data_IF_485969489116
#
_entry.id   IF_485969489116
#
_cell.length_a   1.000
_cell.length_b   1.000
_cell.length_c   1.000
_cell.angle_alpha   90.00
_cell.angle_beta   90.00
_cell.angle_gamma   90.00
#
_symmetry.space_group_name_H-M   'P 1'
#
loop_
_entity.id
_entity.type
_entity.pdbx_description
1 polymer ?
#
# COMPACT_ATOMS: atom_id res chain seq x y z
N UNK A 1 15.92 -34.30 -21.79
CA UNK A 1 14.48 -33.64 -22.47
C UNK A 1 13.65 -34.99 -22.68
N UNK A 2 12.63 -34.97 -21.91
CA UNK A 2 11.48 -36.50 -22.07
C UNK A 2 10.12 -35.72 -23.15
N UNK A 3 10.30 -35.73 -24.10
CA UNK A 3 9.23 -36.34 -25.25
C UNK A 3 8.34 -36.82 -25.07
N UNK A 4 6.85 -36.34 -25.64
CA UNK A 4 5.44 -37.59 -25.50
C UNK A 4 5.64 -37.84 -26.89
N UNK A 5 4.84 -39.15 -27.40
CA UNK A 5 5.12 -40.03 -28.44
C UNK A 5 4.84 -38.99 -29.67
N UNK A 6 4.07 -37.91 -29.49
CA UNK A 6 4.04 -36.68 -30.38
C UNK A 6 5.23 -35.97 -31.12
N UNK A 7 6.38 -35.62 -29.96
CA UNK A 7 7.43 -34.77 -30.13
C UNK A 7 7.15 -33.67 -29.69
N UNK A 8 5.96 -33.18 -28.75
CA UNK A 8 6.12 -31.79 -28.18
C UNK A 8 6.68 -32.27 -26.77
N UNK A 9 7.45 -30.86 -26.72
CA UNK A 9 8.44 -30.80 -25.28
C UNK A 9 7.02 -30.51 -24.02
N UNK A 10 7.56 -31.97 -23.16
CA UNK A 10 6.69 -32.30 -21.91
C UNK A 10 7.44 -30.76 -21.07
N UNK A 11 6.66 -29.58 -20.57
CA UNK A 11 6.96 -29.05 -20.09
C UNK A 11 6.50 -29.60 -18.54
N UNK A 12 7.38 -29.93 -17.91
CA UNK A 12 6.95 -30.63 -16.34
C UNK A 12 6.30 -29.58 -15.44
N UNK A 13 5.65 -29.46 -15.27
CA UNK A 13 4.67 -28.39 -14.61
C UNK A 13 4.88 -28.92 -13.16
N UNK A 14 5.49 -28.79 -12.69
CA UNK A 14 5.69 -29.81 -10.62
C UNK A 14 4.94 -27.98 -10.42
N UNK A 15 3.89 -28.49 -9.70
CA UNK A 15 3.10 -27.80 -9.30
C UNK A 15 3.77 -26.99 -7.71
N UNK A 16 4.53 -27.51 -7.01
CA UNK A 16 5.89 -27.31 -6.30
C UNK A 16 6.69 -25.43 -6.85
N UNK A 17 7.37 -25.67 -7.89
CA UNK A 17 8.12 -24.74 -8.91
C UNK A 17 6.89 -23.81 -8.83
N UNK A 18 5.95 -23.90 -9.11
CA UNK A 18 5.17 -22.67 -9.07
C UNK A 18 5.34 -21.97 -7.73
N UNK A 19 5.47 -22.58 -6.65
CA UNK A 19 5.19 -21.81 -5.15
C UNK A 19 6.31 -21.10 -5.48
N UNK A 20 7.57 -20.89 -6.03
CA UNK A 20 8.63 -20.07 -5.83
C UNK A 20 8.57 -19.18 -7.07
N UNK A 21 7.12 -19.55 -7.99
CA UNK A 21 7.34 -18.11 -8.89
C UNK A 21 6.61 -16.99 -7.97
N UNK A 22 6.02 -17.36 -6.69
CA UNK A 22 4.64 -15.92 -6.01
C UNK A 22 6.00 -14.92 -5.55
N UNK A 23 6.26 -14.36 -6.45
CA UNK A 23 6.40 -12.95 -6.00
C UNK A 23 5.62 -11.81 -5.06
N UNK A 24 4.37 -12.12 -4.55
CA UNK A 24 3.50 -11.73 -4.13
C UNK A 24 4.31 -10.47 -2.67
N UNK A 25 4.11 -9.53 -1.90
CA UNK A 25 4.73 -9.06 -1.25
C UNK A 25 4.45 -9.63 -0.03
N UNK A 26 3.21 -10.48 0.40
CA UNK A 26 2.64 -11.38 1.42
C UNK A 26 2.57 -12.71 0.71
N UNK A 27 2.97 -13.85 1.91
CA UNK A 27 2.57 -15.39 1.70
C UNK A 27 1.30 -15.61 1.16
N UNK A 28 0.27 -14.88 2.05
CA UNK A 28 -1.39 -15.03 1.85
C UNK A 28 -1.86 -13.41 1.57
N UNK A 29 -1.86 -13.10 0.09
CA UNK A 29 -1.61 -11.96 -0.11
C UNK A 29 -3.21 -11.61 -0.38
N UNK A 30 -4.44 -12.95 -0.74
CA UNK A 30 -5.35 -13.09 -0.71
C UNK A 30 -5.88 -12.46 0.31
N UNK A 31 -5.64 -13.19 1.81
CA UNK A 31 -5.92 -12.97 3.02
C UNK A 31 -5.72 -11.74 3.35
N UNK A 32 -4.34 -11.35 3.31
CA UNK A 32 -4.07 -10.13 3.28
C UNK A 32 -4.89 -9.10 2.88
N UNK A 33 -5.04 -9.27 1.41
CA UNK A 33 -6.47 -8.18 0.43
C UNK A 33 -7.28 -7.90 1.48
N UNK A 34 -8.31 -9.07 1.83
CA UNK A 34 -9.41 -9.33 2.36
C UNK A 34 -9.54 -8.58 4.00
N UNK A 35 -8.08 -9.21 4.59
CA UNK A 35 -8.31 -8.43 6.12
C UNK A 35 -8.48 -6.90 5.35
N UNK A 36 -7.09 -5.98 5.16
CA UNK A 36 -7.23 -5.09 5.39
C UNK A 36 -8.09 -4.12 4.68
N UNK A 37 -9.42 -4.25 3.48
CA UNK A 37 -10.10 -4.18 3.05
C UNK A 37 -11.61 -4.02 3.40
N UNK A 38 -11.32 -5.41 4.57
CA UNK A 38 -12.19 -5.51 5.49
C UNK A 38 -12.41 -4.23 7.01
N UNK A 39 -10.76 -4.43 7.13
CA UNK A 39 -10.50 -3.17 8.31
C UNK A 39 -10.46 -1.57 7.85
N UNK A 40 -10.55 -1.15 6.38
CA UNK A 40 -10.94 0.01 5.85
C UNK A 40 -12.62 0.64 5.49
N UNK A 41 -13.08 -1.04 6.09
CA UNK A 41 -14.09 -0.01 6.27
C UNK A 41 -14.98 -0.54 7.53
N UNK A 42 -13.67 -0.67 8.79
CA UNK A 42 -14.30 -0.07 10.04
C UNK A 42 -13.93 -2.17 11.04
N UNK A 43 -13.81 -2.90 10.17
CA UNK A 43 -13.71 -3.90 10.32
C UNK A 43 -15.26 -4.67 11.76
N UNK A 44 -16.31 -4.12 11.53
CA UNK A 44 -17.73 -4.96 12.50
C UNK A 44 -18.51 -5.39 11.66
N UNK A 45 -18.63 -5.41 10.46
CA UNK A 45 -19.43 -5.88 9.34
C UNK A 45 -19.33 -7.31 8.92
N UNK A 46 -20.36 -8.39 9.15
CA UNK A 46 -20.21 -9.25 8.64
C UNK A 46 -20.80 -9.67 7.15
N UNK A 47 -21.63 -8.62 6.85
CA UNK A 47 -22.12 -8.68 5.67
C UNK A 47 -21.17 -8.18 4.43
N UNK A 48 -20.52 -7.11 4.92
CA UNK A 48 -19.14 -6.55 4.16
C UNK A 48 -18.10 -7.40 4.33
N UNK A 49 -17.75 -7.87 5.59
CA UNK A 49 -16.61 -8.93 5.21
C UNK A 49 -17.21 -9.92 4.38
N UNK A 50 -18.40 -10.86 3.94
CA UNK A 50 -18.92 -11.77 2.98
C UNK A 50 -18.41 -11.48 1.47
N UNK A 51 -19.16 -10.12 1.53
CA UNK A 51 -19.34 -9.08 0.18
C UNK A 51 -17.99 -9.60 -0.37
N UNK A 52 -16.85 -9.14 0.23
CA UNK A 52 -15.32 -8.38 -0.37
C UNK A 52 -14.66 -10.03 -0.42
N UNK A 53 -14.54 -10.77 1.18
CA UNK A 53 -14.39 -12.01 0.65
C UNK A 53 -14.64 -13.14 -0.31
N UNK A 54 -16.12 -12.77 -0.76
CA UNK A 54 -16.64 -13.48 -1.81
C UNK A 54 -16.36 -12.87 -3.32
N UNK A 55 -16.19 -11.67 -3.38
CA UNK A 55 -15.62 -10.43 -4.60
C UNK A 55 -14.13 -11.10 -4.88
N UNK A 56 -13.07 -10.78 -4.03
CA UNK A 56 -11.81 -10.80 -3.89
C UNK A 56 -11.58 -12.46 -4.24
N UNK A 57 -12.30 -13.60 -3.49
CA UNK A 57 -11.53 -14.43 -4.40
C UNK A 57 -12.46 -15.48 -5.65
N UNK A 58 -13.33 -15.02 -5.86
CA UNK A 58 -13.74 -14.74 -7.39
C UNK A 58 -13.11 -14.15 -8.24
N UNK A 59 -12.60 -13.12 -8.11
CA UNK A 59 -11.71 -12.46 -9.19
C UNK A 59 -10.26 -12.85 -8.99
N UNK A 60 -9.44 -13.32 -7.61
CA UNK A 60 -8.60 -14.47 -8.02
C UNK A 60 -8.72 -15.49 -8.95
N UNK A 61 -9.70 -15.94 -8.64
CA UNK A 61 -10.02 -17.48 -9.32
C UNK A 61 -10.21 -17.08 -11.14
N UNK A 62 -11.05 -15.84 -11.00
CA UNK A 62 -11.24 -15.67 -12.87
C UNK A 62 -10.12 -14.86 -13.16
N UNK A 63 -8.72 -14.20 -12.88
CA UNK A 63 -7.42 -14.09 -13.29
C UNK A 63 -6.62 -15.57 -12.71
N UNK A 64 -6.51 -16.23 -12.48
CA UNK A 64 -6.03 -17.84 -12.54
C UNK A 64 -6.58 -18.64 -13.63
N UNK A 65 -7.70 -18.30 -14.02
CA UNK A 65 -8.18 -19.45 -15.21
C UNK A 65 -8.16 -18.61 -16.42
N UNK A 66 -8.22 -17.05 -16.49
CA UNK A 66 -7.48 -16.60 -17.84
C UNK A 66 -6.62 -16.01 -17.88
N UNK A 67 -5.28 -16.41 -18.49
CA UNK A 67 -3.85 -16.41 -18.71
C UNK A 67 -3.85 -14.53 -19.43
N UNK A 68 -5.00 -14.14 -20.36
CA UNK A 68 -4.71 -13.38 -21.31
C UNK A 68 -5.42 -12.20 -21.08
N UNK A 69 -5.62 -11.98 -19.22
CA UNK A 69 -5.80 -11.02 -18.58
C UNK A 69 -5.00 -9.46 -18.84
N UNK A 70 -5.78 -7.74 -18.98
CA UNK A 70 -5.33 -6.82 -19.00
C UNK A 70 -4.41 -6.69 -17.82
N UNK A 71 -3.32 -5.91 -17.99
CA UNK A 71 -2.76 -5.25 -16.58
C UNK A 71 -3.89 -4.52 -15.75
N UNK A 72 -4.32 -3.63 -16.09
CA UNK A 72 -5.60 -3.32 -15.08
C UNK A 72 -6.49 -4.62 -14.61
N UNK A 73 -7.07 -5.30 -15.65
CA UNK A 73 -7.47 -6.34 -14.65
C UNK A 73 -7.01 -7.12 -13.64
N UNK A 74 -5.73 -7.35 -13.79
CA UNK A 74 -5.26 -8.37 -12.80
C UNK A 74 -5.17 -7.29 -11.31
N UNK A 75 -5.39 -5.93 -11.61
CA UNK A 75 -5.52 -5.08 -10.62
C UNK A 75 -6.75 -5.76 -9.37
N UNK A 76 -6.91 -6.01 -8.25
CA UNK A 76 -8.09 -6.07 -7.36
C UNK A 76 -8.36 -4.78 -6.73
N UNK A 77 -9.19 -4.08 -7.48
CA UNK A 77 -9.43 -2.70 -6.87
C UNK A 77 -11.21 -2.77 -6.70
N UNK A 78 -11.06 -2.99 -5.16
CA UNK A 78 -12.20 -3.49 -4.36
C UNK A 78 -13.66 -2.40 -4.34
N UNK A 79 -12.84 -1.01 -4.76
CA UNK A 79 -14.09 0.12 -4.60
C UNK A 79 -14.75 -0.15 -6.15
N UNK A 80 -14.75 -0.38 -6.82
CA UNK A 80 -14.85 -0.85 -8.65
C UNK A 80 -16.17 -2.05 -8.13
N UNK A 81 -15.79 -2.68 -7.07
CA UNK A 81 -17.43 -3.46 -6.40
C UNK A 81 -18.84 -3.22 -6.69
N UNK A 82 -19.63 -3.01 -7.26
CA UNK A 82 -21.09 -2.50 -7.40
C UNK A 82 -21.88 -3.03 -6.18
N UNK A 83 -21.53 -3.87 -4.96
CA UNK A 83 -22.15 -3.79 -4.13
C UNK A 83 -21.27 -3.28 -2.64
N UNK A 84 -20.44 -2.66 -3.12
CA UNK A 84 -19.91 -1.58 -2.07
C UNK A 84 -19.98 -0.70 -1.90
N UNK A 85 -20.12 0.11 -0.14
CA UNK A 85 -21.00 1.03 -0.24
C UNK A 85 -20.24 2.48 -0.83
N UNK A 86 -18.89 2.95 -1.20
CA UNK A 86 -18.70 3.39 -1.79
C UNK A 86 -18.40 3.40 -3.26
N UNK A 87 -19.06 2.88 -3.98
CA UNK A 87 -18.81 1.91 -5.42
C UNK A 87 -19.29 3.47 -6.17
N UNK A 88 -20.15 4.50 -5.83
CA UNK A 88 -20.75 5.69 -6.75
C UNK A 88 -19.49 6.68 -7.00
N UNK A 89 -19.47 6.93 -5.64
CA UNK A 89 -18.40 8.00 -5.02
C UNK A 89 -16.88 7.49 -6.45
N UNK A 90 -16.59 6.10 -5.90
CA UNK A 90 -15.26 5.35 -6.69
C UNK A 90 -15.39 5.95 -7.71
N UNK A 91 -16.66 5.41 -8.56
CA UNK A 91 -16.53 5.48 -10.43
C UNK A 91 -17.03 7.28 -10.75
N UNK A 92 -17.26 7.89 -9.91
CA UNK A 92 -17.11 9.23 -10.44
C UNK A 92 -15.86 10.06 -9.97
N UNK A 93 -15.37 9.69 -8.95
CA UNK A 93 -13.71 10.10 -8.83
C UNK A 93 -13.04 9.13 -9.94
N UNK A 94 -12.88 8.19 -10.50
CA UNK A 94 -12.20 7.38 -11.92
C UNK A 94 -12.30 7.92 -12.55
N UNK A 95 -13.51 8.68 -13.41
CA UNK A 95 -14.16 9.31 -14.12
C UNK A 95 -13.11 10.90 -14.45
N UNK A 96 -13.25 11.53 -13.39
CA UNK A 96 -12.57 12.54 -12.30
C UNK A 96 -11.03 12.78 -13.13
N UNK A 97 -10.72 11.63 -12.36
CA UNK A 97 -9.21 11.37 -12.91
C UNK A 97 -8.92 10.91 -14.37
N UNK A 98 -9.40 10.52 -14.91
CA UNK A 98 -9.26 10.27 -16.32
C UNK A 98 -9.34 11.68 -17.18
N UNK A 99 -10.59 12.34 -16.98
CA UNK A 99 -11.08 13.56 -17.37
C UNK A 99 -9.38 14.56 -17.25
N UNK A 100 -8.77 14.76 -17.87
CA UNK A 100 -7.29 15.23 -18.11
C UNK A 100 -7.03 17.01 -18.03
N UNK A 101 -8.49 17.23 -17.82
CA UNK A 101 -9.02 19.14 -17.83
C UNK A 101 -9.30 19.39 -16.56
N UNK A 102 -9.85 18.97 -15.75
CA UNK A 102 -10.28 18.96 -14.25
C UNK A 102 -9.76 19.47 -13.63
N UNK A 103 -9.97 20.70 -12.81
CA UNK A 103 -8.73 21.40 -12.32
C UNK A 103 -9.17 21.20 -10.91
N UNK A 104 -8.13 21.81 -9.96
CA UNK A 104 -7.92 22.13 -8.69
C UNK A 104 -8.78 22.22 -7.50
N UNK A 105 -9.93 23.17 -7.78
CA UNK A 105 -10.78 23.95 -7.63
C UNK A 105 -12.11 22.63 -7.57
N UNK A 106 -12.48 21.55 -8.62
CA UNK A 106 -13.32 20.54 -8.73
C UNK A 106 -12.41 19.29 -8.23
N UNK A 107 -11.74 19.02 -7.82
CA UNK A 107 -10.35 18.17 -7.34
C UNK A 107 -10.74 18.41 -5.55
N UNK A 108 -11.03 19.51 -5.21
CA UNK A 108 -11.11 19.92 -3.91
C UNK A 108 -12.73 19.63 -3.58
N UNK A 109 -13.62 19.83 -4.65
CA UNK A 109 -14.92 19.62 -4.60
C UNK A 109 -15.05 18.26 -4.57
N UNK A 110 -14.84 17.38 -5.11
CA UNK A 110 -14.56 16.10 -5.21
C UNK A 110 -14.35 15.24 -4.29
N UNK A 111 -13.50 16.03 -3.44
CA UNK A 111 -12.43 15.58 -2.15
C UNK A 111 -13.45 15.60 -1.01
N UNK A 112 -14.53 16.94 -1.17
CA UNK A 112 -15.23 16.72 0.08
C UNK A 112 -16.43 16.19 -0.17
N UNK A 113 -16.74 15.95 -1.63
CA UNK A 113 -18.28 14.76 -1.98
C UNK A 113 -17.97 13.22 -1.41
N UNK A 114 -16.35 13.25 -1.14
CA UNK A 114 -16.00 11.84 -1.44
C UNK A 114 -15.91 11.48 0.22
N UNK A 115 -15.53 12.48 0.97
CA UNK A 115 -15.40 12.59 2.49
C UNK A 115 -16.91 12.60 2.79
N UNK A 116 -17.90 13.57 2.50
CA UNK A 116 -18.94 13.37 3.29
C UNK A 116 -19.82 11.69 2.44
N UNK A 117 -19.87 11.99 1.55
CA UNK A 117 -20.53 9.80 1.15
C UNK A 117 -19.82 8.79 1.96
N UNK A 118 -18.61 9.07 2.55
CA UNK A 118 -17.91 8.28 3.53
C UNK A 118 -17.97 7.82 4.94
N UNK A 119 -18.85 9.45 5.62
CA UNK A 119 -19.59 9.81 6.36
C UNK A 119 -20.78 9.39 6.53
N UNK A 120 -21.36 9.34 5.47
CA UNK A 120 -23.11 9.30 5.54
C UNK A 120 -23.06 7.16 5.26
N UNK A 121 -22.43 6.48 4.57
CA UNK A 121 -22.24 5.40 4.10
C UNK A 121 -21.65 4.26 4.88
N UNK A 122 -20.76 4.71 5.60
CA UNK A 122 -19.66 3.91 6.43
C UNK A 122 -19.62 4.29 7.92
N UNK A 123 -19.98 3.37 8.55
CA UNK A 123 -19.90 3.66 10.43
C UNK A 123 -18.56 3.44 10.75
N UNK A 124 -18.27 4.07 11.94
CA UNK A 124 -17.08 4.12 12.84
C UNK A 124 -15.33 3.50 11.87
N UNK A 125 -15.47 4.34 10.66
CA UNK A 125 -14.15 4.75 9.65
C UNK A 125 -13.23 5.38 10.25
N UNK A 126 -12.30 5.66 10.00
CA UNK A 126 -11.57 6.82 9.98
C UNK A 126 -11.59 7.08 8.63
N UNK A 127 -12.43 8.05 8.45
CA UNK A 127 -12.44 8.81 7.27
C UNK A 127 -11.99 9.55 6.09
N UNK A 128 -10.35 9.80 6.55
CA UNK A 128 -8.84 10.22 6.14
C UNK A 128 -8.73 8.89 5.34
N UNK A 129 -8.62 8.15 6.13
CA UNK A 129 -7.94 6.76 5.34
C UNK A 129 -8.26 5.92 4.96
N UNK A 130 -9.50 5.96 4.63
CA UNK A 130 -10.85 5.48 3.25
C UNK A 130 -10.65 6.33 2.48
N UNK A 131 -10.58 7.81 2.46
CA UNK A 131 -10.39 8.58 1.69
C UNK A 131 -8.98 8.44 0.76
N UNK A 132 -8.29 8.44 1.89
CA UNK A 132 -6.48 8.27 0.87
C UNK A 132 -6.78 7.01 0.13
N UNK A 133 -6.91 5.78 0.38
CA UNK A 133 -6.94 4.38 0.02
C UNK A 133 -7.72 4.63 -1.56
N UNK A 134 -9.12 5.48 -1.51
CA UNK A 134 -9.63 5.34 -2.49
C UNK A 134 -9.06 6.13 -3.56
N UNK A 135 -8.40 7.54 -3.12
CA UNK A 135 -7.93 7.88 -4.31
C UNK A 135 -6.70 7.85 -4.65
N UNK A 136 -5.44 7.12 -3.70
CA UNK A 136 -4.70 6.76 -4.18
C UNK A 136 -4.44 4.93 -5.20
N UNK A 137 -5.21 4.68 -4.24
CA UNK A 137 -6.14 3.12 -5.28
C UNK A 137 -6.35 3.56 -6.36
N UNK A 138 -7.08 4.71 -6.85
CA UNK A 138 -7.57 4.92 -8.31
C UNK A 138 -6.98 5.59 -9.19
N UNK A 139 -6.01 5.61 -8.44
CA UNK A 139 -4.32 6.83 -9.66
C UNK A 139 -3.96 5.58 -9.98
N UNK A 140 -3.21 4.46 -8.84
CA UNK A 140 -2.54 3.21 -9.35
C UNK A 140 -3.48 2.11 -9.85
N UNK A 141 -4.92 2.76 -10.31
CA UNK A 141 -5.48 1.23 -11.08
C UNK A 141 -5.77 1.88 -12.36
N UNK A 142 -6.21 3.36 -12.37
CA UNK A 142 -6.12 3.94 -13.76
C UNK A 142 -5.05 3.99 -14.69
N UNK A 143 -3.62 4.21 -14.08
CA UNK A 143 -2.18 4.07 -14.33
C UNK A 143 -1.89 2.84 -14.95
N UNK A 144 -2.55 1.35 -14.19
CA UNK A 144 -2.05 0.44 -14.05
C UNK A 144 -1.75 -0.41 -15.57
N UNK A 145 -2.12 -0.10 -17.19
CA UNK A 145 -1.59 -0.19 -18.16
C UNK A 145 -0.60 0.21 -18.44
N UNK A 146 0.08 1.09 -17.87
CA UNK A 146 1.94 1.67 -17.90
C UNK A 146 2.55 1.95 -16.77
N UNK A 147 3.62 1.84 -16.57
CA UNK A 147 4.67 2.67 -15.48
C UNK A 147 4.44 4.05 -15.49
N UNK A 148 4.77 4.17 -17.25
CA UNK A 148 4.49 5.34 -17.92
C UNK A 148 3.08 6.19 -17.58
N UNK A 149 1.71 5.18 -17.87
CA UNK A 149 0.81 6.00 -17.76
C UNK A 149 0.35 6.53 -16.26
N UNK A 150 1.07 5.41 -15.31
CA UNK A 150 0.73 5.80 -13.52
C UNK A 150 1.44 7.21 -13.54
N UNK A 151 3.20 7.32 -13.71
CA UNK A 151 3.79 8.40 -13.30
C UNK A 151 3.35 9.74 -14.21
N UNK A 152 2.91 9.95 -15.56
CA UNK A 152 2.77 10.71 -15.94
C UNK A 152 1.11 11.21 -15.56
N UNK A 153 0.07 10.55 -15.27
CA UNK A 153 -1.11 11.48 -14.32
C UNK A 153 -0.71 11.09 -13.08
N UNK A 154 0.64 11.08 -12.16
CA UNK A 154 0.94 11.36 -10.71
C UNK A 154 1.63 12.93 -11.18
N UNK A 155 2.50 12.89 -12.20
CA UNK A 155 3.09 14.25 -12.35
C UNK A 155 1.88 15.83 -12.67
N UNK A 156 1.12 14.97 -13.51
CA UNK A 156 0.30 15.72 -13.78
C UNK A 156 -0.48 16.65 -12.64
N UNK A 157 -1.01 15.39 -11.88
CA UNK A 157 -1.47 16.24 -10.40
C UNK A 157 -0.90 16.22 -9.21
N UNK A 158 0.57 16.58 -9.43
CA UNK A 158 1.33 16.50 -8.29
C UNK A 158 0.83 17.23 -7.20
N UNK A 159 -0.20 18.76 -7.29
CA UNK A 159 -0.60 19.83 -6.32
C UNK A 159 -1.59 19.40 -5.64
N UNK A 160 -2.53 18.25 -6.41
CA UNK A 160 -3.38 17.54 -5.56
C UNK A 160 -3.23 16.22 -5.24
N UNK A 161 -2.34 16.03 -5.06
CA UNK A 161 -1.32 14.58 -4.56
C UNK A 161 -0.91 14.92 -3.45
N UNK A 162 -0.18 15.86 -3.28
CA UNK A 162 0.49 16.68 -2.42
C UNK A 162 -0.30 17.49 -1.39
N UNK A 163 -1.37 17.79 -1.42
CA UNK A 163 -2.71 18.35 -0.83
C UNK A 163 -2.91 17.47 -0.25
N UNK A 164 -3.35 16.59 -0.75
CA UNK A 164 -4.01 15.38 0.07
C UNK A 164 -3.26 14.34 0.80
N UNK A 165 -1.57 14.38 0.65
CA UNK A 165 -0.74 13.60 1.19
C UNK A 165 -0.27 14.64 2.78
N UNK A 166 -0.61 15.60 2.40
CA UNK A 166 -0.68 16.96 3.60
C UNK A 166 1.02 17.47 3.53
N UNK A 167 1.39 17.30 1.90
CA UNK A 167 2.87 17.73 1.52
C UNK A 167 2.42 19.30 1.25
N UNK A 168 3.48 20.01 1.53
CA UNK A 168 3.45 21.66 1.11
C UNK A 168 3.70 21.54 -0.67
N UNK A 169 2.32 22.19 -1.04
CA UNK A 169 2.36 22.41 -2.43
C UNK A 169 2.73 23.72 -3.01
N UNK A 170 3.91 24.01 -3.63
CA UNK A 170 4.84 24.86 -4.10
C UNK A 170 4.09 25.75 -5.05
N UNK A 171 4.81 27.08 -5.71
CA UNK A 171 4.18 27.82 -6.97
C UNK A 171 4.46 26.57 -7.78
N UNK A 172 5.78 25.88 -7.79
CA UNK A 172 6.07 25.22 -9.02
C UNK A 172 5.58 23.86 -9.29
N UNK A 173 4.74 23.69 -8.57
CA UNK A 173 3.63 22.28 -8.16
C UNK A 173 2.42 23.03 -8.97
N UNK A 174 1.42 24.38 -8.46
CA UNK A 174 0.51 24.95 -9.16
C UNK A 174 0.66 25.12 -10.75
N UNK A 175 2.25 25.89 -11.28
CA UNK A 175 2.45 25.82 -12.05
C UNK A 175 2.25 24.58 -13.74
N UNK A 176 2.40 23.43 -12.96
CA UNK A 176 2.60 21.96 -13.68
C UNK A 176 1.03 21.92 -13.45
N UNK A 177 0.04 22.45 -12.64
CA UNK A 177 -1.21 21.62 -12.81
C UNK A 177 -2.05 22.96 -13.57
N UNK A 178 -1.25 23.50 -14.29
CA UNK A 178 -1.94 24.71 -15.06
C UNK A 178 -2.90 25.73 -14.92
N UNK A 179 -3.13 25.92 -12.58
CA UNK A 179 -4.33 26.45 -12.77
C UNK A 179 -3.82 27.64 -11.66
N UNK A 180 -4.65 28.55 -11.73
CA UNK A 180 -4.60 29.59 -10.65
C UNK A 180 -5.46 29.31 -9.07
N UNK A 181 -6.03 28.03 -8.62
CA UNK A 181 -6.47 27.81 -7.75
C UNK A 181 -5.49 27.19 -6.63
N UNK A 182 -5.52 27.68 -5.74
CA UNK A 182 -5.19 27.81 -4.80
C UNK A 182 -5.82 26.54 -3.60
N UNK A 183 -5.19 25.64 -2.97
CA UNK A 183 -6.01 25.16 -2.38
C UNK A 183 -5.57 25.12 -0.58
N UNK A 184 -6.88 25.14 0.14
CA UNK A 184 -6.71 25.74 1.07
C UNK A 184 -6.03 25.35 2.30
N UNK A 185 -5.05 25.94 3.40
CA UNK A 185 -4.41 25.63 4.27
C UNK A 185 -5.02 24.05 4.95
N UNK A 186 -4.83 23.33 5.24
CA UNK A 186 -5.40 21.91 6.37
C UNK A 186 -4.60 21.79 7.53
N UNK A 187 -3.83 23.07 7.90
CA UNK A 187 -3.49 23.32 9.21
C UNK A 187 -3.53 21.73 10.13
N UNK A 188 -2.46 20.98 9.24
CA UNK A 188 -2.52 19.04 9.97
C UNK A 188 -1.09 19.39 10.82
N UNK A 189 -1.13 18.65 11.61
CA UNK A 189 0.26 18.30 12.70
C UNK A 189 1.11 17.19 12.17
N UNK A 190 2.35 17.42 12.24
CA UNK A 190 3.51 16.50 11.33
C UNK A 190 2.79 14.58 11.55
N UNK A 191 2.31 14.62 12.79
CA UNK A 191 1.82 13.36 13.04
C UNK A 191 0.78 12.55 12.01
N UNK A 192 -0.10 14.00 11.58
CA UNK A 192 -1.13 13.42 10.89
C UNK A 192 -0.81 13.52 9.82
N UNK A 193 0.43 14.14 9.16
CA UNK A 193 1.02 14.43 7.75
C UNK A 193 1.76 12.63 8.03
N UNK A 194 2.44 12.08 8.86
CA UNK A 194 2.54 10.99 8.83
C UNK A 194 2.00 9.60 8.73
N UNK A 195 0.73 9.95 9.33
CA UNK A 195 -0.13 8.92 9.30
C UNK A 195 -0.75 8.86 8.10
N UNK A 196 -0.99 10.18 7.15
CA UNK A 196 -1.64 10.56 5.61
C UNK A 196 -0.72 9.33 4.65
N UNK A 197 0.76 9.68 5.27
CA UNK A 197 1.52 8.83 4.12
C UNK A 197 1.89 7.52 4.63
N UNK A 198 1.41 7.31 5.38
CA UNK A 198 1.63 5.87 5.82
C UNK A 198 0.15 5.08 5.05
N UNK A 199 -0.89 5.51 5.25
CA UNK A 199 -1.77 5.05 4.38
C UNK A 199 -1.69 5.32 2.94
N UNK A 200 -0.92 6.12 2.70
CA UNK A 200 -0.61 6.49 1.30
C UNK A 200 0.25 5.38 0.64
N UNK A 201 1.46 4.63 1.34
CA UNK A 201 2.38 3.74 1.50
C UNK A 201 1.45 2.15 1.60
N UNK A 202 0.88 2.41 2.92
CA UNK A 202 -0.39 0.82 2.32
C UNK A 202 -1.15 0.69 1.20
N UNK A 203 -2.21 2.05 0.88
CA UNK A 203 -2.70 1.99 -0.43
C UNK A 203 -2.09 1.46 -1.51
N UNK A 204 -0.98 1.52 -2.14
CA UNK A 204 0.07 1.54 -3.35
C UNK A 204 0.19 -0.10 -2.94
N UNK A 205 1.08 -0.89 -1.89
CA UNK A 205 1.28 -2.11 -1.58
C UNK A 205 -0.02 -2.91 -1.87
N UNK A 206 -1.08 -2.66 -1.36
CA UNK A 206 -2.78 -3.54 -1.20
C UNK A 206 -2.57 -3.22 -2.68
N UNK A 207 -3.06 -2.49 -3.08
CA UNK A 207 -3.24 -2.32 -4.95
C UNK A 207 -2.57 -3.45 -5.57
N UNK A 208 -0.90 -3.11 -5.53
CA UNK A 208 0.05 -3.78 -6.36
C UNK A 208 0.41 -4.76 -5.19
N UNK A 209 -0.27 -5.62 -4.77
CA UNK A 209 0.36 -6.62 -3.88
C UNK A 209 0.82 -8.31 -4.74
N UNK A 210 0.79 -8.33 -5.67
CA UNK A 210 0.77 -9.13 -6.53
C UNK A 210 2.02 -8.56 -7.55
N UNK A 211 2.79 -7.52 -7.78
CA UNK A 211 3.35 -6.87 -8.28
C UNK A 211 4.65 -6.01 -7.59
N UNK A 212 5.46 -6.41 -6.83
CA UNK A 212 6.22 -5.71 -5.58
C UNK A 212 7.03 -4.24 -6.52
N UNK A 213 7.23 -5.13 -7.99
CA UNK A 213 8.22 -4.00 -8.44
C UNK A 213 7.40 -2.97 -8.95
N UNK A 214 6.09 -2.94 -9.12
CA UNK A 214 5.67 -1.65 -9.59
C UNK A 214 5.38 -0.83 -8.43
N UNK A 215 4.69 -2.19 -7.27
CA UNK A 215 4.40 -0.86 -6.30
C UNK A 215 5.19 -0.15 -5.74
N UNK A 216 6.78 -0.75 -5.31
CA UNK A 216 7.77 0.10 -5.23
C UNK A 216 8.44 1.16 -6.00
N UNK A 217 8.41 0.95 -7.18
CA UNK A 217 8.91 1.74 -8.74
C UNK A 217 7.15 3.05 -8.22
N UNK A 218 6.30 2.89 -8.19
CA UNK A 218 5.53 3.79 -8.13
C UNK A 218 5.63 4.41 -6.46
N UNK A 219 5.71 3.73 -5.37
CA UNK A 219 6.18 4.48 -4.07
C UNK A 219 7.90 5.51 -3.86
N UNK A 220 8.99 5.22 -5.58
CA UNK A 220 10.00 5.76 -5.39
C UNK A 220 9.38 7.23 -6.26
N UNK A 221 8.52 6.91 -7.59
CA UNK A 221 8.25 8.43 -7.96
C UNK A 221 7.02 9.16 -7.10
N UNK A 222 6.88 8.51 -6.11
CA UNK A 222 5.77 9.52 -5.07
C UNK A 222 6.86 10.47 -4.03
N UNK A 223 7.84 9.65 -3.71
CA UNK A 223 9.10 10.16 -3.23
C UNK A 223 9.78 11.24 -4.21
N UNK A 224 9.82 11.09 -5.34
CA UNK A 224 10.45 11.67 -6.60
C UNK A 224 9.74 12.83 -6.68
N UNK A 225 8.56 13.01 -6.97
CA UNK A 225 7.92 14.41 -6.43
C UNK A 225 7.15 14.86 -5.31
N UNK A 226 7.95 13.69 -4.59
CA UNK A 226 7.83 14.82 -3.08
C UNK A 226 6.51 14.96 -2.47
N UNK A 227 5.68 13.62 -3.20
CA UNK A 227 4.48 13.74 -2.28
C UNK A 227 4.56 12.92 -1.10
N UNK A 228 5.35 11.62 -0.90
CA UNK A 228 5.68 11.29 0.23
C UNK A 228 6.79 11.49 0.97
N UNK A 229 7.38 11.71 1.96
CA UNK A 229 8.58 11.44 2.94
C UNK A 229 9.08 10.03 2.63
N UNK A 230 10.40 10.03 2.08
CA UNK A 230 11.56 8.42 2.38
C UNK A 230 11.12 7.61 3.60
N UNK A 231 11.00 8.50 4.76
CA UNK A 231 11.30 7.81 5.96
C UNK A 231 10.05 6.62 6.28
N UNK A 232 8.81 7.42 5.61
CA UNK A 232 8.06 6.31 5.86
C UNK A 232 7.89 5.23 5.24
N UNK A 233 8.68 5.33 3.72
CA UNK A 233 8.43 3.74 3.11
C UNK A 233 9.91 2.92 4.00
N UNK A 234 11.03 3.41 4.52
CA UNK A 234 11.74 2.86 5.05
C UNK A 234 11.29 2.42 6.60
N UNK A 235 10.74 3.27 7.10
CA UNK A 235 9.31 2.46 8.49
C UNK A 235 8.63 1.06 8.00
N UNK A 236 8.25 1.23 6.84
CA UNK A 236 7.33 0.22 6.15
C UNK A 236 8.45 -0.88 6.10
N UNK A 237 9.29 -0.63 5.27
CA UNK A 237 10.31 -1.84 4.94
C UNK A 237 10.38 -2.53 5.97
N UNK A 238 10.84 -1.98 7.27
CA UNK A 238 11.40 -2.57 8.18
C UNK A 238 10.67 -2.30 9.18
N UNK A 239 9.16 -2.63 9.01
CA UNK A 239 8.63 -3.09 10.06
C UNK A 239 8.78 -4.41 11.04
N UNK A 240 8.70 -4.89 12.04
CA UNK A 240 8.86 -6.18 12.72
C UNK A 240 8.11 -7.31 12.17
N UNK A 241 6.75 -6.62 12.24
CA UNK A 241 5.71 -7.72 11.37
C UNK A 241 5.87 -8.43 10.20
N UNK A 242 6.39 -7.77 8.95
CA UNK A 242 6.89 -7.96 7.85
C UNK A 242 8.15 -8.68 7.53
N UNK A 243 9.12 -6.95 7.95
CA UNK A 243 10.12 -7.39 7.38
C UNK A 243 10.25 -7.71 5.61
N UNK A 244 9.77 -6.46 5.17
CA UNK A 244 9.58 -6.59 3.67
C UNK A 244 11.39 -6.51 3.17
N UNK A 245 11.80 -5.70 3.60
CA UNK A 245 13.13 -5.21 2.60
C UNK A 245 14.37 -6.98 2.89
N UNK A 246 14.01 -7.60 4.03
CA UNK A 246 14.46 -9.08 4.18
C UNK A 246 13.86 -10.38 3.06
N UNK A 247 12.42 -9.91 3.42
CA UNK A 247 11.50 -10.99 2.76
C UNK A 247 11.00 -10.63 0.79
N UNK A 248 11.59 -9.60 0.65
CA UNK A 248 11.07 -9.15 -0.81
C UNK A 248 12.40 -8.11 -1.45
N UNK A 249 12.68 -8.72 -2.61
CA UNK A 249 13.90 -8.42 -3.55
C UNK A 249 13.97 -7.23 -3.93
N UNK A 250 12.66 -6.61 -4.22
CA UNK A 250 12.15 -5.21 -5.10
C UNK A 250 11.96 -4.41 -3.53
N UNK A 251 12.20 -4.73 -2.92
CA UNK A 251 11.69 -4.11 -1.58
C UNK A 251 13.17 -3.47 -1.14
N UNK A 252 14.47 -4.17 -1.32
CA UNK A 252 15.18 -4.23 -0.94
C UNK A 252 16.57 -3.59 -2.13
N UNK A 253 16.08 -3.70 -3.40
CA UNK A 253 16.62 -2.77 -4.32
C UNK A 253 15.96 -1.69 -4.31
N UNK A 254 14.42 -1.54 -4.11
CA UNK A 254 14.15 0.12 -3.73
C UNK A 254 14.81 0.92 -2.73
N UNK A 255 14.57 0.29 -1.79
CA UNK A 255 15.75 0.86 -0.33
C UNK A 255 17.20 1.32 -0.85
N UNK A 256 17.42 0.61 -1.63
CA UNK A 256 18.86 0.78 -2.16
C UNK A 256 18.55 2.06 -3.16
N UNK A 257 17.86 2.26 -3.66
CA UNK A 257 17.54 3.60 -4.39
C UNK A 257 17.25 4.36 -4.04
N UNK A 258 15.92 4.34 -3.37
CA UNK A 258 15.27 5.91 -2.15
C UNK A 258 16.59 6.31 -1.52
N UNK A 259 17.54 5.08 -0.98
CA UNK A 259 18.73 5.77 -0.34
C UNK A 259 19.52 6.56 -1.06
N UNK A 260 20.18 5.80 -2.56
CA UNK A 260 20.70 6.59 -3.26
C UNK A 260 20.64 7.87 -3.44
N UNK A 261 19.46 8.20 -3.96
CA UNK A 261 18.96 8.96 -4.05
C UNK A 261 18.50 10.69 -3.68
N UNK A 262 18.29 10.09 -1.91
CA UNK A 262 18.35 10.67 -0.79
C UNK A 262 19.93 11.10 -0.32
N UNK A 263 20.81 10.77 -0.96
CA UNK A 263 22.23 10.51 -0.72
C UNK A 263 22.96 12.01 -1.61
N UNK A 264 21.75 12.39 -2.26
CA UNK A 264 22.15 14.12 -2.56
C UNK A 264 21.19 15.19 -1.92
N UNK A 265 20.47 14.86 -0.84
CA UNK A 265 19.05 15.81 -0.10
C UNK A 265 19.64 16.47 1.32
N UNK A 266 19.39 17.32 1.76
CA UNK A 266 19.14 17.64 3.34
C UNK A 266 19.48 16.82 3.78
N UNK A 267 18.26 15.66 4.05
CA UNK A 267 18.20 14.94 4.97
C UNK A 267 18.21 13.85 4.53
N UNK A 268 19.43 13.47 4.21
CA UNK A 268 20.08 12.03 4.03
C UNK A 268 20.70 11.58 5.17
N UNK A 269 20.82 11.90 6.07
CA UNK A 269 21.25 12.06 7.31
C UNK A 269 20.39 11.24 8.27
N UNK A 270 18.96 11.97 8.36
CA UNK A 270 18.20 11.59 9.07
C UNK A 270 17.36 10.18 8.83
N UNK A 271 17.38 10.01 7.29
CA UNK A 271 17.19 8.75 6.57
C UNK A 271 17.70 7.86 6.50
N UNK A 272 18.98 8.21 6.82
CA UNK A 272 20.19 7.05 6.70
C UNK A 272 20.09 6.81 8.99
N UNK A 273 20.42 7.13 9.76
CA UNK A 273 19.95 7.15 11.08
C UNK A 273 18.31 6.42 11.77
N UNK A 274 17.70 7.20 10.52
CA UNK A 274 16.34 6.27 10.63
C UNK A 274 16.92 4.71 10.07
N UNK A 275 17.32 4.61 9.18
CA UNK A 275 17.72 3.23 8.87
C UNK A 275 17.77 2.41 9.46
N UNK A 276 19.34 2.99 10.42
CA UNK A 276 20.27 1.86 11.38
C UNK A 276 19.36 1.71 12.71
N UNK A 277 18.59 2.35 13.02
CA UNK A 277 17.81 2.38 14.33
C UNK A 277 16.92 1.78 14.28
N UNK A 278 16.19 1.56 13.08
CA UNK A 278 15.37 0.19 12.43
C UNK A 278 16.00 -0.96 12.48
N UNK A 279 17.33 -1.19 12.16
CA UNK A 279 17.79 -2.21 11.61
C UNK A 279 18.20 -2.69 13.29
N UNK A 280 18.59 -1.86 14.29
CA UNK A 280 19.06 -2.61 15.85
C UNK A 280 18.07 -2.74 16.33
N UNK A 281 16.66 -1.87 16.44
CA UNK A 281 15.40 -2.20 16.91
C UNK A 281 15.32 -3.71 16.86
N UNK A 282 15.14 -4.39 15.56
CA UNK A 282 14.82 -5.36 14.84
C UNK A 282 15.63 -6.21 15.01
N UNK A 283 16.89 -6.21 14.96
CA UNK A 283 17.69 -7.30 15.59
C UNK A 283 17.67 -7.35 17.40
N UNK A 284 17.37 -6.12 18.11
CA UNK A 284 17.16 -6.18 19.46
C UNK A 284 15.86 -7.43 19.69
N UNK A 285 15.10 -7.04 19.01
CA UNK A 285 13.72 -7.54 19.16
C UNK A 285 13.78 -9.17 18.92
N UNK A 286 14.15 -9.26 17.57
CA UNK A 286 14.85 -10.85 17.43
C UNK A 286 15.41 -11.41 18.71
N UNK A 287 16.58 -11.07 19.22
CA UNK A 287 17.70 -11.70 20.00
C UNK A 287 16.61 -11.77 21.22
N UNK A 288 15.75 -10.63 21.91
CA UNK A 288 14.89 -11.40 22.90
C UNK A 288 14.18 -12.48 23.01
N UNK A 289 12.98 -12.59 21.75
CA UNK A 289 12.56 -13.70 21.19
C UNK A 289 13.43 -14.77 21.14
N UNK A 290 14.47 -14.57 20.83
CA UNK A 290 15.91 -15.82 20.70
C UNK A 290 16.50 -16.14 21.88
N UNK A 291 16.04 -15.57 23.00
CA UNK A 291 16.78 -15.87 24.73
C UNK A 291 16.48 -16.84 25.01
N UNK A 292 16.85 -18.14 25.48
CA UNK A 292 16.06 -19.00 26.28
C UNK A 292 16.04 -17.94 27.47
N UNK A 293 14.54 -18.90 27.76
CA UNK A 293 13.54 -18.41 28.71
C UNK A 293 15.07 -19.05 30.26
N UNK A 294 15.21 -17.85 30.80
CA UNK A 294 16.25 -17.77 31.83
C UNK A 294 15.97 -19.42 32.47
N UNK A 295 16.51 -20.35 32.83
CA UNK A 295 16.57 -21.16 33.52
C UNK A 295 16.51 -21.24 34.88
N UNK A 296 16.44 -20.07 35.39
CA UNK A 296 16.17 -19.44 36.71
C UNK A 296 14.75 -19.34 37.64
N UNK A 297 13.84 -18.97 36.62
CA UNK A 297 12.40 -19.47 36.58
C UNK A 297 11.56 -20.75 36.89
N UNK A 298 12.37 -21.64 37.25
CA UNK A 298 11.74 -22.67 38.48
C UNK A 298 10.90 -22.02 39.50
N UNK A 299 9.49 -22.63 39.74
CA UNK A 299 9.19 -22.36 40.82
C UNK A 299 9.41 -22.62 42.20
N UNK A 300 9.63 -21.74 42.86
CA UNK A 300 10.34 -22.01 43.96
C UNK A 300 8.60 -23.59 45.15
N UNK A 301 9.73 -24.27 45.10
CA UNK A 301 8.39 -24.96 46.29
C UNK A 301 7.70 -24.39 47.22
N UNK A 302 6.75 -24.19 47.38
CA UNK A 302 6.55 -23.55 48.51
C UNK A 302 6.53 -24.36 49.74
N UNK A 303 7.31 -23.20 50.47
CA UNK A 303 8.23 -23.47 51.92
C UNK A 303 6.34 -23.20 52.79
N UNK A 304 5.37 -24.40 52.82
CA UNK A 304 4.39 -24.74 53.72
C UNK A 304 4.55 -25.78 54.41
N UNK A 305 4.84 -25.66 55.92
CA UNK A 305 5.18 -26.38 57.09
C UNK A 305 4.75 -27.89 56.85
N UNK A 306 5.78 -28.50 57.60
CA UNK A 306 5.89 -29.82 57.98
C UNK A 306 6.37 -29.42 59.53
N UNK A 307 5.35 -29.15 60.50
CA UNK A 307 5.24 -28.86 61.87
C UNK A 307 4.64 -30.22 61.85
N UNK A 308 5.82 -31.39 62.82
CA UNK A 308 5.34 -32.76 62.94
C UNK A 308 6.29 -32.56 64.52
#
# INVERSE_FOLDING_TARGET
MTQDENGEARVVALNEFYQYLDISLFPQSTEYMINYDYQLYGGESEDLKHIITTSIHNRVESIRQNPMVSAQEELIYEFSNPQMPLNEVANKLYDFIIANWRSNEQFNEMVNETVEAIKSSVVNVNTEQVMINLIFQTYAYIGSRSIYSVVSIINRDVAKLKYISGMQVTEEDYRVSGNDFIFPELNLTQEDVDLRQTWIVDSILRIWVHQPQVAFLILEYLIEFRILNPQLLIRKALSSDHNLIINNVSCMESMNRVLSGSAKSENFKDVILLLFSLIVDNLNATLKNLAPEDPSEEPRPDHQGLLQ
#
